data_IF_444740559414
#
_entry.id   IF_444740559414
#
_cell.length_a   1.000
_cell.length_b   1.000
_cell.length_c   1.000
_cell.angle_alpha   90.00
_cell.angle_beta   90.00
_cell.angle_gamma   90.00
#
_symmetry.space_group_name_H-M   'P 1'
#
loop_
_entity.id
_entity.type
_entity.pdbx_description
1 polymer ?
#
# COMPACT_ATOMS: atom_id res chain seq x y z
N UNK A 1 38.98 24.87 13.64
CA UNK A 1 38.01 25.81 12.57
C UNK A 1 37.82 24.69 11.63
N UNK A 2 36.48 23.88 11.60
CA UNK A 2 35.90 23.33 10.37
C UNK A 2 34.71 24.00 9.85
N UNK A 3 34.76 24.22 8.52
CA UNK A 3 33.77 25.00 7.95
C UNK A 3 32.38 24.87 8.27
N UNK A 4 31.61 24.92 8.42
CA UNK A 4 30.05 24.44 8.22
C UNK A 4 29.59 24.45 6.63
N UNK A 5 29.17 23.57 6.56
CA UNK A 5 28.96 23.02 5.48
C UNK A 5 27.45 23.52 5.37
N UNK A 6 27.47 24.46 4.40
CA UNK A 6 26.13 25.64 3.45
C UNK A 6 25.07 24.41 3.73
N UNK A 7 24.02 25.11 3.76
CA UNK A 7 22.76 24.08 4.39
C UNK A 7 22.36 24.63 2.50
N UNK A 8 22.49 23.65 1.90
CA UNK A 8 22.12 23.83 0.12
C UNK A 8 20.40 23.53 0.62
N UNK A 9 19.93 25.03 0.22
CA UNK A 9 18.35 25.83 -0.02
C UNK A 9 18.06 24.32 -0.82
N UNK A 10 17.22 23.68 -0.47
CA UNK A 10 16.54 22.40 -1.54
C UNK A 10 14.86 23.00 -0.97
N UNK A 11 14.60 23.74 -2.38
CA UNK A 11 13.24 23.74 -2.75
C UNK A 11 12.61 23.44 -1.94
N UNK A 12 11.82 23.06 -0.74
CA UNK A 12 10.95 21.68 -0.64
C UNK A 12 9.34 22.26 -1.05
N UNK A 13 8.72 20.98 -1.33
CA UNK A 13 7.59 21.27 -1.98
C UNK A 13 6.95 20.43 -0.74
N UNK A 14 5.19 21.14 -1.25
CA UNK A 14 3.76 20.41 -0.83
C UNK A 14 3.78 19.31 -1.77
N UNK A 15 3.98 17.66 -1.85
CA UNK A 15 3.30 17.12 -2.95
C UNK A 15 1.42 16.35 -2.42
N UNK A 16 0.76 16.40 -2.76
CA UNK A 16 -0.61 15.69 -2.45
C UNK A 16 -1.11 15.00 -3.38
N UNK A 17 -1.50 13.74 -2.90
CA UNK A 17 -1.80 12.34 -4.03
C UNK A 17 -3.07 12.03 -3.32
N UNK A 18 -4.45 12.20 -4.14
CA UNK A 18 -5.89 11.81 -4.18
C UNK A 18 -6.21 11.36 -4.91
N UNK A 19 -7.41 11.04 -4.61
CA UNK A 19 -8.29 10.51 -5.83
C UNK A 19 -8.09 8.51 -6.31
N UNK A 20 -7.59 8.17 -5.78
CA UNK A 20 -6.87 7.29 -5.89
C UNK A 20 -7.85 5.71 -6.48
N UNK A 21 -7.94 5.02 -7.16
CA UNK A 21 -8.68 3.89 -8.30
C UNK A 21 -7.50 3.18 -8.74
N UNK A 22 -7.77 2.01 -8.59
CA UNK A 22 -7.51 0.90 -9.13
C UNK A 22 -8.02 0.39 -10.26
N UNK A 23 -7.82 0.20 -11.03
CA UNK A 23 -8.97 -0.64 -12.43
C UNK A 23 -9.24 -2.32 -12.25
N UNK A 24 -10.01 -2.67 -12.54
CA UNK A 24 -10.23 -4.16 -12.70
C UNK A 24 -10.47 -4.69 -13.74
N UNK A 25 -10.01 -5.78 -14.23
CA UNK A 25 -10.31 -6.44 -16.09
C UNK A 25 -12.03 -6.74 -15.79
N UNK A 26 -12.29 -7.08 -14.50
CA UNK A 26 -14.06 -7.54 -14.47
C UNK A 26 -14.65 -7.11 -13.53
N UNK A 27 -15.86 -6.89 -13.80
CA UNK A 27 -16.61 -6.28 -12.71
C UNK A 27 -16.68 -7.03 -11.23
N UNK A 28 -16.51 -6.40 -10.35
CA UNK A 28 -16.81 -7.33 -8.84
C UNK A 28 -17.97 -6.84 -8.42
N UNK A 29 -18.29 -7.44 -7.44
CA UNK A 29 -19.10 -7.68 -6.16
C UNK A 29 -18.67 -7.91 -5.23
N UNK A 30 -17.99 -7.06 -4.04
CA UNK A 30 -17.35 -7.21 -2.88
C UNK A 30 -18.59 -7.23 -2.17
N UNK A 31 -19.72 -8.27 -2.22
CA UNK A 31 -21.25 -8.43 -1.69
C UNK A 31 -21.05 -9.24 -0.12
N UNK A 32 -21.26 -8.38 0.99
CA UNK A 32 -20.76 -9.68 1.64
C UNK A 32 -22.12 -10.44 1.85
N UNK A 33 -23.26 -10.50 1.23
CA UNK A 33 -24.11 -11.32 1.09
C UNK A 33 -24.39 -12.66 0.59
N UNK A 34 -23.50 -12.55 -0.77
CA UNK A 34 -24.01 -13.73 -1.68
C UNK A 34 -22.36 -14.43 -2.75
N UNK A 35 -21.36 -14.35 -1.75
CA UNK A 35 -20.51 -15.68 -2.14
C UNK A 35 -19.98 -16.75 -0.97
N UNK A 36 -20.06 -17.43 -0.42
CA UNK A 36 -20.00 -18.03 0.81
C UNK A 36 -18.74 -18.71 1.00
N UNK A 37 -17.79 -19.02 0.42
CA UNK A 37 -16.64 -19.37 0.24
C UNK A 37 -15.53 -18.35 0.61
N UNK A 38 -14.91 -17.01 -0.04
CA UNK A 38 -13.44 -16.42 0.66
C UNK A 38 -14.33 -14.87 0.58
N UNK A 39 -13.84 -14.33 1.23
CA UNK A 39 -14.18 -12.45 1.59
C UNK A 39 -12.73 -12.12 1.14
N UNK A 40 -12.10 -10.88 0.23
CA UNK A 40 -11.48 -10.07 -0.19
C UNK A 40 -11.58 -9.15 0.70
N UNK A 41 -9.99 -8.52 0.92
CA UNK A 41 -9.82 -7.22 1.56
C UNK A 41 -8.40 -6.51 0.94
N UNK A 42 -8.71 -4.90 0.58
CA UNK A 42 -7.20 -4.43 -0.37
C UNK A 42 -7.20 -3.03 1.27
N UNK A 43 -5.78 -3.39 0.95
CA UNK A 43 -4.82 -2.30 1.38
C UNK A 43 -4.55 -1.34 0.68
N UNK A 44 -4.02 -0.13 0.43
CA UNK A 44 -3.70 0.57 -0.06
C UNK A 44 -2.12 1.62 0.56
N UNK A 45 -1.07 1.32 0.40
CA UNK A 45 0.04 2.00 1.17
C UNK A 45 1.04 2.78 0.41
N UNK A 46 1.00 4.12 0.93
CA UNK A 46 1.53 5.48 0.50
C UNK A 46 2.55 5.25 0.84
N UNK A 47 4.00 5.45 0.40
CA UNK A 47 4.90 6.36 1.00
C UNK A 47 6.11 6.59 0.13
N UNK A 48 6.74 7.62 1.40
CA UNK A 48 7.85 8.87 0.37
C UNK A 48 8.94 9.19 1.35
N UNK A 49 10.36 8.63 1.19
CA UNK A 49 11.18 9.16 2.35
C UNK A 49 11.05 7.59 3.90
N UNK A 50 10.62 9.02 4.57
CA UNK A 50 10.52 8.08 5.96
C UNK A 50 8.81 8.34 6.53
N UNK A 51 7.80 8.67 5.58
CA UNK A 51 6.56 9.08 5.41
C UNK A 51 5.82 7.44 4.89
N UNK A 52 5.01 7.19 6.00
CA UNK A 52 4.41 5.49 5.26
C UNK A 52 2.67 6.14 5.77
N UNK A 53 2.16 5.47 5.02
CA UNK A 53 0.57 5.72 5.95
C UNK A 53 -0.61 5.26 4.93
N UNK A 54 -1.32 4.48 5.69
CA UNK A 54 -2.48 3.30 4.60
C UNK A 54 -3.98 3.78 4.55
N UNK A 55 -4.10 3.10 3.62
CA UNK A 55 -6.21 3.44 3.09
C UNK A 55 -6.31 2.25 2.76
N UNK A 56 -7.79 2.23 3.43
CA UNK A 56 -8.50 0.88 3.36
C UNK A 56 -9.44 1.42 2.05
N UNK A 57 -9.77 0.35 1.38
CA UNK A 57 -10.73 0.36 -0.07
C UNK A 57 -12.20 0.49 0.88
N UNK A 58 -13.18 1.65 -0.09
CA UNK A 58 -13.96 1.88 -0.15
C UNK A 58 -15.62 0.99 -1.35
N UNK A 59 -14.81 0.77 -2.31
CA UNK A 59 -15.45 0.50 -3.04
C UNK A 59 -16.41 -1.00 -2.48
N UNK A 60 -17.65 -1.24 -2.70
CA UNK A 60 -18.35 -2.60 -2.50
C UNK A 60 -18.69 -3.01 -3.64
N UNK A 61 -18.82 -2.03 -5.10
CA UNK A 61 -19.42 -2.69 -6.02
C UNK A 61 -18.71 -2.23 -7.21
N UNK A 62 -18.13 -2.73 -8.62
CA UNK A 62 -17.96 -1.66 -9.43
C UNK A 62 -16.80 -2.85 -10.31
N UNK A 63 -16.06 -1.52 -11.29
CA UNK A 63 -14.82 -1.78 -12.17
C UNK A 63 -13.46 -1.51 -11.80
N UNK A 64 -13.46 -0.88 -10.50
CA UNK A 64 -12.18 -0.19 -9.42
C UNK A 64 -12.06 -0.18 -8.12
N UNK A 65 -11.15 -0.49 -7.70
CA UNK A 65 -10.90 -0.30 -5.86
C UNK A 65 -10.53 1.19 -5.71
N UNK A 66 -11.86 1.52 -5.49
CA UNK A 66 -11.40 2.91 -5.04
C UNK A 66 -10.65 3.42 -3.51
N UNK A 67 -10.16 4.44 -2.95
CA UNK A 67 -9.05 4.83 -1.57
C UNK A 67 -9.52 6.18 -1.47
N UNK A 68 -10.44 6.94 -0.41
CA UNK A 68 -10.56 7.86 -0.15
C UNK A 68 -9.41 8.88 0.30
N UNK A 69 -8.54 8.12 1.07
CA UNK A 69 -7.71 8.63 1.63
C UNK A 69 -6.71 9.92 0.74
N UNK A 70 -6.29 11.02 1.52
CA UNK A 70 -5.61 11.80 0.94
C UNK A 70 -4.22 11.78 1.35
N UNK A 71 -3.17 11.90 0.86
CA UNK A 71 -2.14 12.14 1.23
C UNK A 71 -1.16 13.18 0.74
N UNK A 72 -0.45 13.93 1.81
CA UNK A 72 -0.26 15.42 1.96
C UNK A 72 1.90 14.79 2.34
N UNK A 73 2.06 14.95 1.68
CA UNK A 73 3.78 15.11 1.77
C UNK A 73 4.47 16.10 2.07
N UNK A 74 5.15 16.75 3.46
CA UNK A 74 4.96 18.21 3.31
C UNK A 74 6.81 18.19 3.33
N UNK A 75 7.11 19.06 3.13
CA UNK A 75 8.63 18.88 2.95
C UNK A 75 9.64 18.04 1.84
N UNK A 76 8.73 17.38 0.74
CA UNK A 76 9.43 16.69 -0.27
C UNK A 76 10.67 17.98 -0.85
N UNK A 77 11.37 16.39 -1.39
CA UNK A 77 12.60 17.39 -2.61
C UNK A 77 11.90 17.09 -3.64
N UNK A 78 12.71 18.00 -4.40
CA UNK A 78 12.24 18.01 -6.06
C UNK A 78 12.48 16.63 -7.23
N UNK A 79 13.17 15.77 -6.49
CA UNK A 79 12.93 14.33 -7.23
C UNK A 79 12.43 13.63 -6.22
N UNK A 80 11.33 13.80 -5.75
CA UNK A 80 10.33 13.08 -4.61
C UNK A 80 10.57 11.89 -5.27
N UNK A 81 9.71 10.63 -4.92
CA UNK A 81 9.39 9.37 -4.77
C UNK A 81 8.36 9.31 -4.24
N UNK A 82 6.95 9.00 -4.21
CA UNK A 82 6.13 8.32 -4.13
C UNK A 82 5.43 6.79 -4.15
N UNK A 83 6.21 5.78 -3.44
CA UNK A 83 5.81 4.52 -3.52
C UNK A 83 4.43 4.33 -2.90
N UNK A 84 3.78 3.31 -4.32
CA UNK A 84 2.31 2.94 -3.59
C UNK A 84 2.54 1.78 -4.21
N UNK A 85 1.50 0.79 -2.63
CA UNK A 85 1.90 -0.83 -3.05
C UNK A 85 0.53 -0.77 -2.27
N UNK A 86 -0.09 -1.85 -3.27
CA UNK A 86 -2.11 -2.42 -3.21
C UNK A 86 -1.48 -4.19 -2.40
N UNK A 87 -1.80 -4.44 -1.57
CA UNK A 87 -2.22 -5.82 -1.34
C UNK A 87 -3.48 -6.10 -0.82
N UNK A 88 -3.58 -7.41 -0.73
CA UNK A 88 -4.59 -7.92 -0.83
C UNK A 88 -4.48 -9.42 0.17
N UNK A 89 -5.74 -9.26 1.02
CA UNK A 89 -6.02 -10.37 1.60
C UNK A 89 -7.26 -11.37 0.96
N UNK A 90 -7.26 -12.71 1.66
CA UNK A 90 -8.19 -13.20 0.79
C UNK A 90 -8.57 -14.61 2.29
N UNK A 91 -9.50 -13.86 2.35
CA UNK A 91 -10.08 -14.46 3.90
C UNK A 91 -11.34 -15.67 3.76
N UNK A 92 -10.46 -16.89 4.36
CA UNK A 92 -12.08 -17.66 3.85
C UNK A 92 -12.81 -17.83 5.15
N UNK A 93 -14.25 -17.75 4.47
CA UNK A 93 -15.44 -17.67 5.36
C UNK A 93 -15.62 -19.11 5.39
N UNK A 94 -16.13 -19.36 6.59
CA UNK A 94 -16.44 -20.81 7.01
C UNK A 94 -17.33 -20.74 7.79
N UNK A 95 -18.82 -22.15 6.99
CA UNK A 95 -19.30 -22.54 7.90
C UNK A 95 -18.43 -23.70 9.24
N UNK A 96 -18.90 -22.95 10.05
CA UNK A 96 -18.70 -24.32 11.66
C UNK A 96 -17.35 -25.18 11.47
N UNK A 97 -16.73 -25.51 10.83
CA UNK A 97 -15.53 -26.37 10.97
C UNK A 97 -14.32 -25.86 10.45
N UNK A 98 -13.93 -25.31 11.44
CA UNK A 98 -12.21 -24.73 11.41
C UNK A 98 -11.35 -26.14 12.04
N UNK A 99 -11.14 -27.09 11.22
CA UNK A 99 -9.53 -27.92 10.86
C UNK A 99 -8.81 -27.25 10.41
N UNK A 100 -8.19 -27.29 11.40
CA UNK A 100 -6.87 -26.39 11.38
C UNK A 100 -6.18 -26.64 9.83
N UNK A 101 -6.37 -25.40 9.25
CA UNK A 101 -5.09 -25.21 8.26
C UNK A 101 -4.47 -23.74 8.37
N UNK A 102 -3.15 -23.72 8.49
CA UNK A 102 -2.14 -22.74 8.48
C UNK A 102 -2.47 -21.43 7.95
N UNK A 103 -3.38 -20.07 9.15
CA UNK A 103 -3.27 -19.24 8.22
C UNK A 103 -2.44 -17.87 8.77
N UNK A 104 -1.57 -18.55 9.42
CA UNK A 104 -0.34 -17.30 10.09
C UNK A 104 0.82 -18.31 9.87
N UNK A 105 1.27 -17.70 8.95
CA UNK A 105 3.39 -18.40 9.26
C UNK A 105 3.73 -17.26 10.37
N UNK A 106 4.59 -17.77 11.01
CA UNK A 106 5.36 -16.72 12.19
C UNK A 106 7.18 -16.52 11.80
N UNK A 107 7.47 -15.66 11.82
CA UNK A 107 8.62 -15.54 11.95
C UNK A 107 10.04 -15.29 13.08
N UNK A 108 10.98 -15.10 13.27
CA UNK A 108 11.91 -14.75 13.93
C UNK A 108 12.13 -12.88 13.69
N UNK A 109 11.84 -12.37 14.72
CA UNK A 109 12.28 -11.01 14.30
C UNK A 109 13.33 -11.02 15.51
N UNK A 110 14.55 -10.54 14.58
CA UNK A 110 16.11 -10.11 16.01
C UNK A 110 16.04 -8.10 16.15
N UNK A 111 15.38 -8.06 17.19
CA UNK A 111 15.98 -6.62 17.87
C UNK A 111 16.67 -6.59 18.80
N UNK A 112 17.27 -5.02 18.56
CA UNK A 112 18.29 -4.58 20.05
C UNK A 112 17.21 -4.23 20.95
N UNK A 113 17.11 -4.91 21.94
CA UNK A 113 16.23 -4.26 23.32
C UNK A 113 17.59 -3.42 24.19
N UNK A 114 17.03 -2.09 23.83
CA UNK A 114 18.01 -0.74 24.51
C UNK A 114 17.53 -0.84 25.91
N UNK A 115 16.92 -1.70 26.60
CA UNK A 115 16.91 -1.61 28.11
C UNK A 115 18.53 -3.05 28.40
N UNK A 116 18.09 -3.92 27.88
CA UNK A 116 19.16 -5.00 27.77
C UNK A 116 20.45 -4.89 27.30
N UNK A 117 20.67 -4.24 26.33
CA UNK A 117 21.70 -4.59 25.35
C UNK A 117 21.95 -5.77 24.39
N UNK A 118 20.77 -6.74 24.38
CA UNK A 118 20.69 -7.93 23.86
C UNK A 118 19.87 -7.69 23.22
N UNK A 119 20.19 -8.51 21.88
CA UNK A 119 19.44 -9.03 20.65
C UNK A 119 18.56 -10.07 20.70
N UNK A 120 17.21 -9.62 21.49
CA UNK A 120 16.04 -10.57 22.13
C UNK A 120 15.29 -10.99 20.24
N UNK A 121 14.31 -12.68 20.21
CA UNK A 121 14.38 -13.24 19.56
C UNK A 121 13.04 -13.26 19.70
N UNK A 122 11.72 -12.84 18.92
CA UNK A 122 10.46 -12.34 19.22
C UNK A 122 9.56 -13.34 17.65
N UNK A 123 9.24 -14.01 17.98
CA UNK A 123 7.76 -14.90 16.74
C UNK A 123 6.99 -14.04 16.80
N UNK A 124 7.38 -13.19 15.81
CA UNK A 124 5.91 -12.02 15.23
C UNK A 124 4.99 -13.56 14.01
N UNK A 125 3.63 -12.98 14.16
CA UNK A 125 3.17 -13.61 12.99
C UNK A 125 3.12 -12.69 11.99
N UNK A 126 3.57 -13.60 10.24
CA UNK A 126 3.70 -12.89 9.48
C UNK A 126 1.63 -12.22 8.91
N UNK A 127 2.01 -10.96 8.07
CA UNK A 127 0.75 -10.35 7.84
C UNK A 127 0.16 -11.35 6.48
N UNK A 128 -0.94 -12.21 6.50
CA UNK A 128 -1.33 -12.76 5.53
C UNK A 128 -1.75 -11.92 4.06
N UNK A 129 -1.58 -10.72 4.10
CA UNK A 129 -1.94 -9.88 3.12
C UNK A 129 -0.12 -10.18 2.18
N UNK A 130 -0.91 -9.78 1.20
CA UNK A 130 0.10 -10.63 0.10
C UNK A 130 -0.03 -8.93 -1.19
N UNK A 131 1.12 -8.73 -1.67
CA UNK A 131 1.38 -7.86 -2.11
C UNK A 131 0.65 -8.17 -3.91
N UNK A 132 0.07 -7.32 -4.38
CA UNK A 132 -0.97 -7.44 -5.89
C UNK A 132 -0.54 -6.65 -6.84
N UNK A 133 0.18 -5.48 -6.13
CA UNK A 133 0.54 -4.55 -7.42
C UNK A 133 1.53 -3.61 -6.70
N UNK A 134 2.55 -2.66 -7.31
CA UNK A 134 2.79 -1.50 -6.65
C UNK A 134 3.27 -0.50 -7.93
N UNK A 135 3.57 0.44 -7.72
CA UNK A 135 4.36 2.02 -8.95
C UNK A 135 5.24 2.25 -7.71
N UNK A 136 6.31 3.47 -8.39
CA UNK A 136 6.30 4.47 -8.00
C UNK A 136 5.96 5.84 -9.04
N UNK A 137 5.50 6.68 -8.01
CA UNK A 137 5.06 8.41 -8.56
C UNK A 137 6.12 9.16 -8.66
N UNK A 138 6.21 10.15 -9.24
CA UNK A 138 7.74 10.99 -9.32
C UNK A 138 7.29 12.52 -9.92
N UNK A 139 8.70 13.11 -10.09
CA UNK A 139 8.01 14.66 -10.47
C UNK A 139 6.98 14.39 -12.67
N UNK A 140 7.39 13.41 -13.13
CA UNK A 140 7.05 13.52 -14.31
C UNK A 140 5.42 13.02 -14.20
N UNK A 141 4.91 12.69 -12.90
CA UNK A 141 3.56 12.13 -12.64
C UNK A 141 2.88 13.34 -12.06
N UNK A 142 3.16 14.24 -12.06
CA UNK A 142 2.31 15.74 -12.06
C UNK A 142 1.62 15.98 -12.74
N UNK A 143 0.35 16.53 -12.96
CA UNK A 143 -1.01 16.59 -13.95
C UNK A 143 -1.21 14.98 -14.79
N UNK A 144 -0.49 13.74 -14.52
CA UNK A 144 -1.03 13.05 -15.34
C UNK A 144 -2.47 12.15 -13.99
N UNK A 145 -2.95 11.65 -15.14
CA UNK A 145 -3.94 10.50 -14.30
C UNK A 145 -4.25 9.36 -14.30
N UNK A 146 -3.20 9.06 -14.66
CA UNK A 146 -3.10 7.49 -15.68
C UNK A 146 -1.88 6.59 -15.12
N UNK A 147 -1.47 5.84 -14.06
CA UNK A 147 -0.13 5.64 -14.63
C UNK A 147 -0.08 3.65 -14.31
N UNK A 148 1.01 3.10 -14.59
CA UNK A 148 1.11 2.02 -14.81
C UNK A 148 1.49 1.50 -13.89
N UNK A 149 0.51 0.18 -13.28
CA UNK A 149 1.06 -1.08 -11.97
C UNK A 149 2.23 -1.92 -12.06
N UNK A 150 2.90 -2.24 -12.03
CA UNK A 150 3.40 -3.62 -11.67
C UNK A 150 1.94 -4.75 -11.25
N UNK A 151 1.54 -5.13 -12.01
CA UNK A 151 0.79 -6.32 -10.96
C UNK A 151 1.19 -7.57 -11.37
N UNK A 152 0.55 -8.52 -10.31
CA UNK A 152 0.60 -9.79 -9.86
C UNK A 152 -0.05 -10.64 -9.77
N UNK A 153 -0.23 -11.66 -11.22
CA UNK A 153 -1.82 -11.59 -11.37
C UNK A 153 -1.70 -13.21 -10.64
N UNK A 154 -0.81 -13.55 -10.44
CA UNK A 154 -0.56 -14.73 -9.26
C UNK A 154 -1.13 -14.72 -8.05
N UNK A 155 -1.40 -13.39 -7.42
CA UNK A 155 -2.30 -13.14 -6.05
C UNK A 155 -3.51 -12.74 -6.26
N UNK A 156 -3.39 -11.53 -7.45
CA UNK A 156 -5.03 -11.41 -7.57
C UNK A 156 -5.28 -10.95 -9.58
N UNK A 157 -6.01 -12.26 -9.88
CA UNK A 157 -5.71 -11.92 -11.99
C UNK A 157 -6.26 -11.28 -12.39
N UNK A 158 -7.74 -10.95 -11.45
CA UNK A 158 -8.60 -9.52 -11.66
C UNK A 158 -8.15 -8.26 -11.65
N UNK A 159 -6.75 -7.97 -11.53
CA UNK A 159 -6.42 -6.43 -11.58
C UNK A 159 -6.02 -6.07 -12.65
N UNK A 160 -6.19 -4.98 -13.31
CA UNK A 160 -5.94 -4.05 -14.17
C UNK A 160 -4.84 -3.49 -14.05
N UNK A 161 -4.23 -3.13 -15.30
CA UNK A 161 -2.81 -2.46 -15.43
C UNK A 161 -2.48 -1.20 -15.10
N UNK A 162 -3.31 -0.74 -14.59
CA UNK A 162 -3.49 1.38 -14.06
C UNK A 162 -3.78 1.43 -12.92
N UNK A 163 -3.38 2.92 -12.16
CA UNK A 163 -4.05 3.20 -11.20
C UNK A 163 -4.50 4.44 -11.92
N UNK A 164 -5.31 5.17 -11.31
CA UNK A 164 -5.84 6.45 -11.29
C UNK A 164 -5.64 7.33 -10.13
N UNK A 165 -5.19 8.52 -10.19
CA UNK A 165 -4.91 9.25 -9.05
C UNK A 165 -5.56 10.93 -9.61
N UNK A 166 -4.86 11.94 -8.78
CA UNK A 166 -4.75 13.04 -8.90
C UNK A 166 -3.45 13.23 -8.23
N UNK A 167 -2.02 13.81 -8.41
CA UNK A 167 -1.00 14.56 -7.96
C UNK A 167 -0.95 15.98 -8.71
N UNK A 168 -0.72 16.48 -7.25
CA UNK A 168 -0.25 18.23 -7.40
C UNK A 168 0.75 18.24 -6.31
N UNK A 169 1.85 19.47 -6.98
CA UNK A 169 2.57 20.34 -6.03
C UNK A 169 2.29 21.56 -5.50
N UNK A 170 2.36 21.79 -4.45
CA UNK A 170 2.58 23.43 -4.05
C UNK A 170 3.76 23.96 -3.88
#
# INVERSE_FOLDING_TARGET
MFPCKEKANFSTHTITLSKISIQLKEYIEISYKDSPKFRRFFVLVASSGEYLDISEFKTEKGRAIQFSKEWSFDGAPAEFQINIKLFCLKLRCKDKSIKKQKACTTFPLFYEDPLIREYVEKRVMESSFQLCAETTLNINNINQRIHRLTSRPDVYSNLGDNIKFHLTIK
#
